data_IF_261667526004
#
_entry.id   IF_261667526004
#
_cell.length_a   1.000
_cell.length_b   1.000
_cell.length_c   1.000
_cell.angle_alpha   90.00
_cell.angle_beta   90.00
_cell.angle_gamma   90.00
#
_symmetry.space_group_name_H-M   'P 1'
#
loop_
_entity.id
_entity.type
_entity.pdbx_description
1 polymer ?
2 polymer ?
3 non-polymer ?
4 non-polymer ?
5 non-polymer ?
6 non-polymer ?
7 non-polymer ?
8 water ?
#
# COMPACT_ATOMS: atom_id res chain seq x y z
N UNK A 5 -20.15 -14.24 -8.53
CA UNK A 5 -19.97 -14.92 -7.25
C UNK A 5 -20.35 -14.02 -6.09
N UNK A 6 -20.60 -14.64 -4.95
CA UNK A 6 -20.96 -13.89 -3.76
C UNK A 6 -19.69 -13.37 -3.10
N UNK A 7 -19.70 -12.09 -2.74
CA UNK A 7 -18.64 -11.46 -1.98
C UNK A 7 -19.17 -10.99 -0.64
N UNK A 8 -18.34 -10.96 0.40
CA UNK A 8 -18.79 -10.38 1.68
C UNK A 8 -19.19 -8.91 1.52
N UNK A 9 -20.15 -8.47 2.33
CA UNK A 9 -20.51 -7.05 2.31
C UNK A 9 -19.41 -6.19 2.90
N UNK A 10 -18.58 -6.76 3.77
CA UNK A 10 -17.45 -6.02 4.29
C UNK A 10 -16.32 -6.96 4.63
N UNK A 11 -15.11 -6.41 4.56
CA UNK A 11 -13.87 -7.15 4.75
C UNK A 11 -12.93 -6.28 5.57
N UNK A 12 -12.19 -6.91 6.48
CA UNK A 12 -11.17 -6.18 7.27
C UNK A 12 -10.05 -7.17 7.54
N UNK A 13 -8.99 -7.08 6.74
CA UNK A 13 -7.86 -8.01 6.87
C UNK A 13 -7.08 -7.87 8.17
N UNK A 14 -7.27 -6.77 8.91
CA UNK A 14 -6.72 -6.68 10.25
C UNK A 14 -7.32 -7.74 11.16
N UNK A 15 -8.60 -8.08 10.93
CA UNK A 15 -9.27 -9.08 11.75
C UNK A 15 -8.78 -10.47 11.43
N UNK A 16 -8.14 -10.66 10.28
CA UNK A 16 -7.59 -11.95 9.88
C UNK A 16 -6.11 -12.07 10.21
N UNK A 17 -5.56 -11.11 10.97
CA UNK A 17 -4.17 -11.20 11.38
C UNK A 17 -3.15 -10.96 10.28
N UNK A 18 -3.54 -10.29 9.19
CA UNK A 18 -2.70 -10.10 8.02
C UNK A 18 -2.16 -8.69 7.86
N UNK A 19 -2.29 -7.83 8.86
CA UNK A 19 -1.88 -6.42 8.76
C UNK A 19 -0.97 -6.07 9.92
N UNK A 20 0.22 -5.54 9.60
CA UNK A 20 1.18 -5.14 10.62
C UNK A 20 0.80 -3.76 11.16
N UNK A 21 1.49 -3.35 12.22
CA UNK A 21 1.25 -2.03 12.81
C UNK A 21 1.49 -0.95 11.76
N UNK A 22 0.80 0.17 11.96
CA UNK A 22 0.97 1.34 11.11
C UNK A 22 2.37 1.90 11.27
N UNK A 23 2.99 2.27 10.15
CA UNK A 23 4.33 2.83 10.11
C UNK A 23 4.28 4.33 9.83
N UNK A 24 5.42 5.00 10.05
CA UNK A 24 5.53 6.45 9.89
C UNK A 24 6.69 6.77 8.97
N UNK A 25 6.39 7.29 7.78
CA UNK A 25 7.40 7.49 6.76
C UNK A 25 8.25 8.75 6.97
N UNK A 26 7.80 9.69 7.79
CA UNK A 26 8.59 10.90 7.99
C UNK A 26 8.73 11.70 6.71
N UNK A 27 9.81 12.48 6.62
CA UNK A 27 10.06 13.39 5.49
C UNK A 27 10.80 12.68 4.38
N UNK A 28 10.28 11.52 4.02
CA UNK A 28 10.79 10.73 2.92
C UNK A 28 9.58 10.21 2.16
N UNK A 29 9.56 10.39 0.85
CA UNK A 29 8.40 9.99 0.06
C UNK A 29 8.42 8.51 -0.25
N UNK A 30 8.33 7.68 0.79
CA UNK A 30 8.46 6.24 0.66
C UNK A 30 7.12 5.51 0.78
N UNK A 31 6.01 6.24 0.64
CA UNK A 31 4.69 5.60 0.74
C UNK A 31 4.56 4.42 -0.23
N UNK A 32 5.12 4.53 -1.44
CA UNK A 32 5.11 3.41 -2.38
C UNK A 32 5.76 2.16 -1.80
N UNK A 33 6.90 2.34 -1.12
CA UNK A 33 7.57 1.21 -0.52
C UNK A 33 6.75 0.62 0.63
N UNK A 34 6.11 1.48 1.44
CA UNK A 34 5.28 0.96 2.52
C UNK A 34 4.05 0.21 1.99
N UNK A 35 3.43 0.76 0.97
CA UNK A 35 2.32 0.07 0.31
C UNK A 35 2.74 -1.33 -0.16
N UNK A 36 3.86 -1.42 -0.86
CA UNK A 36 4.34 -2.69 -1.40
C UNK A 36 4.63 -3.69 -0.28
N UNK A 37 5.34 -3.28 0.77
CA UNK A 37 5.63 -4.27 1.80
C UNK A 37 4.34 -4.66 2.54
N UNK A 38 3.40 -3.73 2.69
CA UNK A 38 2.17 -4.08 3.37
C UNK A 38 1.38 -5.14 2.63
N UNK A 39 1.32 -5.00 1.30
CA UNK A 39 0.64 -6.02 0.50
C UNK A 39 1.32 -7.38 0.65
N UNK A 40 2.66 -7.40 0.63
CA UNK A 40 3.39 -8.66 0.73
C UNK A 40 3.31 -9.25 2.14
N UNK A 41 3.30 -8.40 3.16
CA UNK A 41 3.14 -8.89 4.53
C UNK A 41 1.89 -9.75 4.67
N UNK A 42 0.79 -9.36 4.04
CA UNK A 42 -0.42 -10.15 4.13
C UNK A 42 -0.24 -11.50 3.44
N UNK A 43 0.42 -11.52 2.30
CA UNK A 43 0.62 -12.78 1.60
C UNK A 43 1.57 -13.70 2.37
N UNK A 44 2.57 -13.12 3.05
CA UNK A 44 3.47 -13.92 3.88
C UNK A 44 2.70 -14.59 5.01
N UNK A 45 1.77 -13.86 5.64
CA UNK A 45 0.93 -14.45 6.68
C UNK A 45 0.05 -15.54 6.12
N UNK A 46 -0.52 -15.31 4.94
CA UNK A 46 -1.40 -16.32 4.33
C UNK A 46 -0.64 -17.58 3.97
N UNK A 47 0.65 -17.48 3.65
CA UNK A 47 1.43 -18.65 3.27
C UNK A 47 2.02 -19.36 4.47
N UNK A 48 2.54 -18.61 5.45
CA UNK A 48 3.37 -19.18 6.51
C UNK A 48 2.76 -19.07 7.88
N UNK A 49 1.71 -18.27 8.05
CA UNK A 49 1.13 -18.04 9.35
C UNK A 49 1.87 -17.03 10.21
N UNK A 50 2.99 -16.50 9.72
CA UNK A 50 3.78 -15.50 10.43
C UNK A 50 3.39 -14.10 9.97
N UNK A 51 3.23 -13.20 10.93
CA UNK A 51 2.99 -11.79 10.66
C UNK A 51 4.28 -11.05 10.99
N UNK A 52 4.95 -10.54 9.97
CA UNK A 52 6.27 -9.95 10.09
C UNK A 52 6.33 -8.66 9.28
N UNK A 53 6.73 -7.56 9.92
CA UNK A 53 6.96 -6.34 9.17
C UNK A 53 8.19 -6.50 8.27
N UNK A 54 8.02 -6.12 7.00
CA UNK A 54 9.08 -6.21 5.99
C UNK A 54 9.69 -4.83 5.75
N UNK A 55 10.91 -4.84 5.18
CA UNK A 55 11.76 -3.66 5.16
C UNK A 55 11.39 -2.72 4.01
N UNK A 56 10.63 -1.66 4.32
CA UNK A 56 10.44 -0.60 3.35
C UNK A 56 11.78 0.02 2.94
N UNK A 57 12.71 0.16 3.89
CA UNK A 57 14.01 0.74 3.58
C UNK A 57 14.75 -0.05 2.52
N UNK A 58 14.66 -1.39 2.58
CA UNK A 58 15.24 -2.26 1.56
C UNK A 58 14.80 -1.84 0.16
N UNK A 59 13.51 -1.54 -0.03
CA UNK A 59 13.03 -1.08 -1.33
C UNK A 59 13.57 0.31 -1.64
N UNK A 60 13.55 1.21 -0.66
CA UNK A 60 14.04 2.57 -0.92
C UNK A 60 15.48 2.53 -1.41
N UNK A 61 16.33 1.70 -0.78
CA UNK A 61 17.76 1.71 -1.08
C UNK A 61 18.10 0.84 -2.28
N UNK A 62 17.30 -0.19 -2.55
CA UNK A 62 17.72 -1.22 -3.51
C UNK A 62 16.84 -1.32 -4.75
N UNK A 63 15.55 -0.99 -4.65
CA UNK A 63 14.70 -0.95 -5.84
C UNK A 63 14.74 0.49 -6.36
N UNK A 64 15.80 0.79 -7.10
CA UNK A 64 16.09 2.16 -7.50
C UNK A 64 15.90 2.34 -9.00
N UNK A 65 16.94 2.79 -9.71
CA UNK A 65 16.75 3.33 -11.05
C UNK A 65 16.40 2.26 -12.07
N UNK A 66 16.92 1.05 -11.92
CA UNK A 66 16.53 -0.03 -12.81
C UNK A 66 15.05 -0.36 -12.71
N UNK A 67 14.41 0.02 -11.60
CA UNK A 67 13.00 -0.20 -11.38
C UNK A 67 12.17 1.08 -11.52
N UNK A 68 12.78 2.16 -12.01
CA UNK A 68 12.07 3.39 -12.22
C UNK A 68 11.78 4.18 -10.95
N UNK A 69 12.40 3.81 -9.84
CA UNK A 69 12.12 4.37 -8.53
C UNK A 69 13.22 5.32 -8.11
N UNK A 70 12.84 6.28 -7.26
CA UNK A 70 13.71 7.36 -6.85
C UNK A 70 13.70 7.52 -5.33
N UNK A 71 13.62 6.39 -4.62
CA UNK A 71 13.77 6.42 -3.16
C UNK A 71 12.78 7.36 -2.48
N UNK A 72 13.32 8.29 -1.68
CA UNK A 72 12.51 9.24 -0.96
C UNK A 72 11.80 10.23 -1.87
N UNK A 73 12.10 10.21 -3.16
CA UNK A 73 11.41 11.05 -4.12
C UNK A 73 10.39 10.28 -4.96
N UNK A 74 9.94 9.12 -4.50
CA UNK A 74 8.78 8.44 -5.02
C UNK A 74 9.13 7.21 -5.83
N UNK A 75 8.13 6.35 -6.01
CA UNK A 75 8.31 5.13 -6.75
C UNK A 75 6.99 4.46 -7.09
N UNK A 76 7.10 3.18 -7.42
CA UNK A 76 5.99 2.38 -7.91
C UNK A 76 5.93 1.07 -7.15
N UNK A 77 4.73 0.71 -6.69
CA UNK A 77 4.56 -0.57 -6.02
C UNK A 77 4.83 -1.74 -6.96
N UNK A 78 4.39 -1.65 -8.22
CA UNK A 78 4.59 -2.76 -9.14
C UNK A 78 6.07 -3.10 -9.28
N UNK A 79 6.91 -2.09 -9.53
CA UNK A 79 8.33 -2.36 -9.74
C UNK A 79 9.05 -2.63 -8.43
N UNK A 80 8.51 -2.19 -7.29
CA UNK A 80 8.97 -2.71 -6.01
C UNK A 80 8.81 -4.22 -5.97
N UNK A 81 7.62 -4.72 -6.34
CA UNK A 81 7.41 -6.17 -6.36
C UNK A 81 8.40 -6.84 -7.29
N UNK A 82 8.62 -6.25 -8.47
CA UNK A 82 9.55 -6.86 -9.42
C UNK A 82 10.95 -6.97 -8.82
N UNK A 83 11.37 -5.96 -8.06
CA UNK A 83 12.66 -6.05 -7.39
C UNK A 83 12.70 -7.25 -6.44
N UNK A 84 11.64 -7.43 -5.64
CA UNK A 84 11.65 -8.54 -4.68
C UNK A 84 11.71 -9.88 -5.40
N UNK A 85 11.04 -9.99 -6.55
CA UNK A 85 11.13 -11.19 -7.39
C UNK A 85 12.54 -11.38 -7.90
N UNK A 86 13.10 -10.33 -8.52
CA UNK A 86 14.44 -10.42 -9.08
C UNK A 86 15.46 -10.76 -8.01
N UNK A 87 15.32 -10.15 -6.83
CA UNK A 87 16.32 -10.26 -5.78
C UNK A 87 16.23 -11.56 -5.01
N UNK A 88 15.17 -12.34 -5.23
CA UNK A 88 14.88 -13.56 -4.47
C UNK A 88 14.73 -13.29 -2.97
N UNK A 89 14.28 -12.09 -2.59
CA UNK A 89 13.98 -11.87 -1.19
C UNK A 89 13.88 -10.42 -0.82
N UNK A 90 13.29 -10.19 0.35
CA UNK A 90 13.30 -8.90 1.02
C UNK A 90 13.59 -9.16 2.50
N UNK A 91 14.34 -8.24 3.12
CA UNK A 91 14.70 -8.38 4.52
C UNK A 91 13.54 -8.00 5.44
N UNK A 92 13.60 -8.52 6.66
CA UNK A 92 12.68 -8.07 7.70
C UNK A 92 12.93 -6.60 8.01
N UNK A 93 11.90 -5.94 8.52
CA UNK A 93 12.05 -4.57 8.97
C UNK A 93 13.02 -4.49 10.15
N UNK A 94 13.00 -5.47 11.04
CA UNK A 94 13.91 -5.44 12.18
C UNK A 94 15.36 -5.44 11.72
N UNK A 95 15.69 -6.26 10.72
CA UNK A 95 17.07 -6.40 10.28
C UNK A 95 17.51 -5.23 9.41
N UNK A 96 16.57 -4.53 8.77
CA UNK A 96 16.88 -3.48 7.81
C UNK A 96 15.90 -2.34 8.07
N UNK A 97 16.08 -1.61 9.18
CA UNK A 97 15.04 -0.70 9.67
C UNK A 97 14.97 0.59 8.89
N UNK A 98 13.85 1.29 9.06
CA UNK A 98 13.53 2.43 8.23
C UNK A 98 14.12 3.72 8.81
N UNK A 99 14.82 4.47 7.94
CA UNK A 99 15.55 5.65 8.35
C UNK A 99 15.03 6.93 7.71
N UNK A 100 14.05 6.83 6.80
CA UNK A 100 13.48 8.00 6.11
C UNK A 100 14.56 8.80 5.38
N UNK A 101 15.48 8.09 4.75
CA UNK A 101 16.47 8.72 3.89
C UNK A 101 16.95 7.70 2.88
N UNK A 102 17.62 8.19 1.84
CA UNK A 102 18.18 7.37 0.78
C UNK A 102 19.52 6.84 1.24
N UNK A 103 19.71 5.53 1.17
CA UNK A 103 20.96 4.92 1.60
C UNK A 103 21.49 3.95 0.52
N UNK A 104 22.77 3.61 0.62
CA UNK A 104 23.31 2.50 -0.16
C UNK A 104 22.51 1.23 0.11
N UNK A 105 22.39 0.39 -0.92
CA UNK A 105 21.65 -0.86 -0.79
C UNK A 105 22.39 -1.79 0.16
N UNK A 106 21.71 -2.26 1.21
CA UNK A 106 22.34 -3.06 2.25
C UNK A 106 21.64 -4.39 2.41
N UNK A 107 20.97 -4.85 1.36
CA UNK A 107 20.28 -6.13 1.44
C UNK A 107 21.23 -7.25 1.82
N UNK A 108 20.77 -8.12 2.70
CA UNK A 108 21.53 -9.31 3.10
C UNK A 108 20.58 -10.49 3.16
N UNK A 109 20.88 -11.56 2.42
CA UNK A 109 19.98 -12.70 2.39
C UNK A 109 19.93 -13.42 3.74
N UNK A 110 20.95 -13.21 4.59
CA UNK A 110 20.93 -13.73 5.95
C UNK A 110 19.64 -13.38 6.69
N UNK A 111 19.05 -12.23 6.35
CA UNK A 111 17.90 -11.72 7.10
C UNK A 111 16.65 -11.68 6.24
N UNK A 112 16.64 -12.42 5.13
CA UNK A 112 15.45 -12.54 4.28
C UNK A 112 14.26 -13.00 5.10
N UNK A 113 13.14 -12.28 4.94
CA UNK A 113 11.92 -12.60 5.66
C UNK A 113 10.78 -12.96 4.73
N UNK A 114 10.90 -12.71 3.42
CA UNK A 114 9.85 -13.04 2.48
C UNK A 114 10.43 -13.07 1.08
N UNK A 115 9.70 -13.74 0.20
CA UNK A 115 9.95 -13.78 -1.23
C UNK A 115 8.69 -13.34 -1.94
N UNK A 116 8.79 -13.20 -3.26
CA UNK A 116 7.66 -12.83 -4.10
C UNK A 116 7.84 -13.50 -5.45
N UNK A 117 6.78 -14.15 -5.93
CA UNK A 117 6.87 -14.90 -7.17
C UNK A 117 6.20 -14.21 -8.35
N UNK A 118 5.24 -13.33 -8.09
CA UNK A 118 4.47 -12.68 -9.16
C UNK A 118 3.72 -11.49 -8.57
N UNK A 119 3.25 -10.64 -9.45
CA UNK A 119 2.26 -9.64 -9.04
C UNK A 119 1.25 -9.46 -10.16
N UNK A 120 0.10 -8.91 -9.80
CA UNK A 120 -1.03 -8.74 -10.70
C UNK A 120 -1.47 -7.30 -10.67
N UNK A 121 -1.70 -6.71 -11.85
CA UNK A 121 -2.27 -5.37 -11.96
C UNK A 121 -3.74 -5.48 -12.32
N UNK A 122 -4.55 -4.67 -11.67
CA UNK A 122 -5.99 -4.68 -11.91
C UNK A 122 -6.39 -3.59 -12.89
N UNK A 123 -7.54 -3.72 -13.55
CA UNK A 123 -7.89 -2.78 -14.61
C UNK A 123 -8.27 -1.39 -14.08
N UNK A 124 -7.90 -0.38 -14.87
CA UNK A 124 -8.08 1.02 -14.48
C UNK A 124 -9.52 1.32 -14.12
N UNK A 125 -9.73 1.85 -12.91
CA UNK A 125 -11.01 2.41 -12.54
C UNK A 125 -12.05 1.41 -12.10
N UNK A 126 -11.71 0.13 -12.01
CA UNK A 126 -12.72 -0.91 -11.82
C UNK A 126 -12.83 -1.22 -10.33
N UNK A 127 -13.72 -0.50 -9.65
CA UNK A 127 -13.88 -0.70 -8.20
C UNK A 127 -14.52 -2.05 -7.89
N UNK A 128 -15.32 -2.59 -8.81
CA UNK A 128 -15.85 -3.94 -8.63
C UNK A 128 -14.73 -4.97 -8.60
N UNK A 129 -13.75 -4.83 -9.50
CA UNK A 129 -12.63 -5.78 -9.53
C UNK A 129 -11.72 -5.59 -8.34
N UNK A 130 -11.55 -4.35 -7.89
CA UNK A 130 -10.80 -4.11 -6.66
C UNK A 130 -11.46 -4.80 -5.48
N UNK A 131 -12.79 -4.74 -5.40
CA UNK A 131 -13.52 -5.37 -4.31
C UNK A 131 -13.31 -6.88 -4.33
N UNK A 132 -13.39 -7.49 -5.52
CA UNK A 132 -13.16 -8.93 -5.64
C UNK A 132 -11.76 -9.29 -5.17
N UNK A 133 -10.75 -8.52 -5.57
CA UNK A 133 -9.38 -8.83 -5.16
C UNK A 133 -9.18 -8.69 -3.64
N UNK A 134 -9.74 -7.63 -3.06
CA UNK A 134 -9.62 -7.46 -1.60
C UNK A 134 -10.30 -8.61 -0.88
N UNK A 135 -11.45 -9.05 -1.38
CA UNK A 135 -12.16 -10.14 -0.70
C UNK A 135 -11.41 -11.47 -0.82
N UNK A 136 -10.87 -11.76 -1.99
CA UNK A 136 -10.46 -13.11 -2.32
C UNK A 136 -8.96 -13.30 -2.42
N UNK A 137 -8.18 -12.24 -2.49
CA UNK A 137 -6.74 -12.40 -2.60
C UNK A 137 -5.99 -11.80 -1.42
N UNK A 138 -6.42 -10.63 -0.95
CA UNK A 138 -5.74 -10.00 0.16
C UNK A 138 -5.70 -8.49 -0.02
N UNK A 139 -5.05 -7.80 0.90
CA UNK A 139 -4.86 -6.35 0.74
C UNK A 139 -4.20 -6.03 -0.60
N UNK A 140 -4.60 -4.90 -1.17
CA UNK A 140 -4.19 -4.49 -2.50
C UNK A 140 -3.50 -3.12 -2.43
N UNK A 141 -2.33 -3.03 -3.06
CA UNK A 141 -1.61 -1.76 -3.18
C UNK A 141 -2.32 -0.85 -4.19
N UNK A 142 -2.52 0.41 -3.82
CA UNK A 142 -3.17 1.36 -4.71
C UNK A 142 -2.49 2.73 -4.57
N UNK A 143 -2.66 3.53 -5.60
CA UNK A 143 -2.39 4.95 -5.51
C UNK A 143 -3.67 5.74 -5.29
N UNK A 144 -3.54 6.87 -4.59
CA UNK A 144 -4.60 7.85 -4.47
C UNK A 144 -4.04 9.24 -4.76
N UNK A 145 -4.96 10.14 -5.10
CA UNK A 145 -4.71 11.58 -5.18
C UNK A 145 -4.82 12.12 -3.77
N UNK A 146 -3.69 12.37 -3.13
CA UNK A 146 -3.64 12.83 -1.75
C UNK A 146 -3.35 14.31 -1.64
N UNK A 147 -3.28 15.02 -2.76
CA UNK A 147 -2.79 16.40 -2.77
C UNK A 147 -3.94 17.37 -2.49
N UNK A 148 -4.49 17.22 -1.29
CA UNK A 148 -5.61 18.00 -0.81
C UNK A 148 -5.49 18.09 0.70
N UNK A 149 -5.56 19.29 1.27
CA UNK A 149 -5.51 19.39 2.74
C UNK A 149 -6.55 18.56 3.44
N UNK A 150 -7.72 18.36 2.83
CA UNK A 150 -8.73 17.56 3.49
C UNK A 150 -8.24 16.14 3.73
N UNK A 151 -7.36 15.64 2.87
CA UNK A 151 -6.81 14.29 3.08
C UNK A 151 -5.90 14.26 4.30
N UNK A 152 -4.95 15.21 4.39
CA UNK A 152 -4.03 15.21 5.53
C UNK A 152 -4.76 15.53 6.83
N UNK A 153 -5.85 16.29 6.78
CA UNK A 153 -6.55 16.68 7.99
C UNK A 153 -7.67 15.71 8.37
N UNK A 154 -7.85 14.64 7.59
CA UNK A 154 -8.93 13.70 7.85
C UNK A 154 -8.78 13.13 9.26
N UNK A 155 -9.91 13.07 9.96
CA UNK A 155 -9.99 12.51 11.31
C UNK A 155 -10.84 11.27 11.39
N UNK A 156 -12.01 11.23 10.76
CA UNK A 156 -12.87 10.08 10.92
C UNK A 156 -14.02 10.17 9.92
N UNK A 157 -14.76 9.07 9.83
CA UNK A 157 -15.89 8.99 8.93
C UNK A 157 -15.43 8.54 7.56
N UNK A 158 -16.31 8.72 6.57
CA UNK A 158 -16.01 8.36 5.19
C UNK A 158 -15.54 9.62 4.45
N UNK A 159 -14.32 9.57 3.93
CA UNK A 159 -13.70 10.69 3.22
C UNK A 159 -14.23 10.83 1.80
N UNK A 160 -14.72 12.04 1.48
CA UNK A 160 -15.09 12.46 0.14
C UNK A 160 -14.61 13.88 -0.10
N UNK A 161 -13.93 14.09 -1.22
CA UNK A 161 -13.34 15.37 -1.56
C UNK A 161 -13.72 15.73 -2.99
N UNK A 162 -14.59 16.73 -3.20
CA UNK A 162 -15.00 17.06 -4.56
C UNK A 162 -13.86 17.44 -5.48
N UNK A 163 -12.78 18.01 -4.95
CA UNK A 163 -11.62 18.41 -5.74
C UNK A 163 -10.73 17.23 -6.14
N UNK A 164 -11.02 16.03 -5.67
CA UNK A 164 -10.16 14.90 -5.99
C UNK A 164 -10.21 14.58 -7.48
N UNK A 165 -9.07 14.10 -7.99
CA UNK A 165 -8.92 13.60 -9.35
C UNK A 165 -8.60 12.10 -9.32
N UNK A 166 -8.56 11.49 -10.51
CA UNK A 166 -8.19 10.09 -10.64
C UNK A 166 -6.69 9.92 -10.86
N UNK A 167 -5.92 11.00 -10.83
CA UNK A 167 -4.48 10.95 -10.97
C UNK A 167 -3.86 10.70 -9.60
N UNK A 168 -3.13 9.61 -9.47
CA UNK A 168 -2.61 9.22 -8.17
C UNK A 168 -1.22 9.83 -7.94
N UNK A 169 -0.92 10.07 -6.69
CA UNK A 169 0.37 10.59 -6.30
C UNK A 169 0.86 10.06 -4.96
N UNK A 170 0.14 9.15 -4.31
CA UNK A 170 0.48 8.68 -2.98
C UNK A 170 0.12 7.19 -2.87
N UNK A 171 1.08 6.36 -2.48
CA UNK A 171 0.85 4.92 -2.37
C UNK A 171 0.33 4.52 -1.00
N UNK A 172 -0.75 3.73 -1.00
CA UNK A 172 -1.40 3.27 0.20
C UNK A 172 -1.85 1.83 0.00
N UNK A 173 -2.50 1.28 1.01
CA UNK A 173 -2.84 -0.15 1.03
C UNK A 173 -4.31 -0.31 1.38
N UNK A 174 -5.09 -0.90 0.47
CA UNK A 174 -6.48 -1.23 0.80
C UNK A 174 -6.49 -2.53 1.58
N UNK A 175 -6.96 -2.47 2.83
CA UNK A 175 -7.01 -3.65 3.68
C UNK A 175 -8.44 -4.09 3.96
N UNK A 176 -9.42 -3.45 3.35
CA UNK A 176 -10.79 -3.86 3.57
C UNK A 176 -11.76 -2.91 2.89
N UNK A 177 -13.02 -3.14 3.17
CA UNK A 177 -14.09 -2.30 2.64
C UNK A 177 -15.33 -2.56 3.48
N UNK A 178 -16.28 -1.62 3.41
CA UNK A 178 -17.49 -1.75 4.19
C UNK A 178 -18.42 -0.59 3.92
N UNK A 179 -19.28 -0.28 4.88
CA UNK A 179 -20.23 0.82 4.76
C UNK A 179 -20.50 1.37 6.15
N UNK A 180 -20.66 2.69 6.22
CA UNK A 180 -20.92 3.39 7.47
C UNK A 180 -22.27 4.03 7.30
N UNK A 181 -23.31 3.33 7.75
CA UNK A 181 -24.69 3.76 7.52
C UNK A 181 -24.95 3.89 6.02
N UNK A 182 -24.62 2.83 5.28
CA UNK A 182 -24.84 2.79 3.85
C UNK A 182 -23.92 3.64 3.01
N UNK A 183 -23.07 4.48 3.62
CA UNK A 183 -22.00 5.15 2.90
C UNK A 183 -20.88 4.12 2.72
N UNK A 184 -20.69 3.66 1.49
CA UNK A 184 -19.68 2.64 1.21
C UNK A 184 -18.27 3.24 1.20
N UNK A 185 -17.30 2.44 1.66
CA UNK A 185 -15.94 2.94 1.79
C UNK A 185 -14.93 1.84 1.56
N UNK A 186 -13.70 2.30 1.27
CA UNK A 186 -12.49 1.49 1.27
C UNK A 186 -11.76 1.76 2.57
N UNK A 187 -11.30 0.69 3.24
CA UNK A 187 -10.48 0.82 4.44
C UNK A 187 -9.01 0.87 4.01
N UNK A 188 -8.37 2.01 4.24
CA UNK A 188 -7.05 2.29 3.65
C UNK A 188 -6.02 2.50 4.77
N UNK A 189 -4.95 1.70 4.73
CA UNK A 189 -3.81 1.85 5.64
C UNK A 189 -2.84 2.84 5.01
N UNK A 190 -2.52 3.93 5.75
CA UNK A 190 -1.54 4.90 5.32
C UNK A 190 -0.23 4.62 6.04
N UNK A 191 0.80 5.39 5.70
CA UNK A 191 2.10 5.32 6.34
C UNK A 191 2.48 6.66 6.96
N UNK A 192 1.50 7.34 7.55
CA UNK A 192 1.74 8.62 8.23
C UNK A 192 1.61 8.48 9.75
N UNK A 193 1.84 7.26 10.28
CA UNK A 193 1.80 7.02 11.70
C UNK A 193 0.39 6.90 12.24
N UNK A 194 0.33 6.66 13.56
CA UNK A 194 -0.95 6.43 14.23
C UNK A 194 -1.75 7.71 14.42
N UNK A 195 -1.11 8.89 14.33
CA UNK A 195 -1.85 10.12 14.55
C UNK A 195 -2.57 10.61 13.29
N UNK A 196 -2.37 9.95 12.17
CA UNK A 196 -3.14 10.25 10.98
C UNK A 196 -4.49 9.54 11.05
N UNK A 197 -5.57 10.29 10.82
CA UNK A 197 -6.84 9.61 10.56
C UNK A 197 -7.33 8.81 11.75
N UNK A 198 -7.88 7.62 11.47
CA UNK A 198 -8.41 6.70 12.49
C UNK A 198 -7.29 5.71 12.80
N UNK A 199 -6.42 6.08 13.74
CA UNK A 199 -5.29 5.26 14.19
C UNK A 199 -4.44 4.82 13.00
N UNK A 200 -4.28 5.72 12.03
CA UNK A 200 -3.44 5.50 10.89
C UNK A 200 -4.15 5.09 9.62
N UNK A 201 -5.47 4.95 9.68
CA UNK A 201 -6.28 4.50 8.57
C UNK A 201 -7.19 5.61 8.10
N UNK A 202 -7.62 5.53 6.85
CA UNK A 202 -8.63 6.43 6.32
C UNK A 202 -9.66 5.61 5.56
N UNK A 203 -10.92 5.86 5.83
CA UNK A 203 -12.02 5.25 5.07
C UNK A 203 -12.38 6.17 3.93
N UNK A 204 -12.22 5.70 2.69
CA UNK A 204 -12.34 6.53 1.51
C UNK A 204 -13.57 6.12 0.72
N UNK A 205 -14.25 7.11 0.15
CA UNK A 205 -15.52 6.80 -0.53
C UNK A 205 -15.34 5.74 -1.60
N UNK A 206 -16.27 4.77 -1.62
CA UNK A 206 -16.25 3.63 -2.51
C UNK A 206 -17.48 3.67 -3.40
N UNK A 207 -17.32 3.29 -4.66
CA UNK A 207 -18.41 3.29 -5.64
C UNK A 207 -18.92 4.70 -5.89
N UNK A 208 -18.03 5.68 -5.76
CA UNK A 208 -18.31 7.07 -6.09
C UNK A 208 -17.45 7.51 -7.27
N UNK A 209 -17.40 6.68 -8.32
CA UNK A 209 -16.73 7.06 -9.55
C UNK A 209 -15.21 7.06 -9.53
N UNK A 210 -14.61 6.05 -8.91
CA UNK A 210 -13.16 5.98 -8.75
C UNK A 210 -12.63 7.19 -7.99
N UNK A 211 -13.20 7.42 -6.81
CA UNK A 211 -12.91 8.63 -6.06
C UNK A 211 -11.44 8.69 -5.66
N UNK A 212 -10.82 9.82 -5.96
CA UNK A 212 -9.40 10.06 -5.70
C UNK A 212 -8.50 9.05 -6.37
N UNK A 213 -9.01 8.38 -7.39
CA UNK A 213 -8.20 7.45 -8.16
C UNK A 213 -7.87 6.14 -7.46
N UNK A 214 -8.63 5.78 -6.42
CA UNK A 214 -8.27 4.61 -5.61
C UNK A 214 -8.14 3.34 -6.45
N UNK A 215 -8.93 3.21 -7.51
CA UNK A 215 -8.86 2.03 -8.37
C UNK A 215 -8.16 2.30 -9.69
N UNK A 216 -7.45 3.43 -9.81
CA UNK A 216 -6.74 3.71 -11.06
C UNK A 216 -5.65 2.67 -11.34
N UNK A 217 -4.81 2.36 -10.35
CA UNK A 217 -3.65 1.49 -10.54
C UNK A 217 -3.44 0.57 -9.34
N UNK A 218 -4.35 -0.38 -9.13
CA UNK A 218 -4.16 -1.37 -8.06
C UNK A 218 -3.28 -2.51 -8.50
N UNK A 219 -2.55 -3.08 -7.53
CA UNK A 219 -1.74 -4.26 -7.80
C UNK A 219 -1.55 -5.05 -6.51
N UNK A 220 -1.31 -6.36 -6.65
CA UNK A 220 -1.05 -7.15 -5.46
C UNK A 220 -0.07 -8.26 -5.80
N UNK A 221 0.81 -8.61 -4.87
CA UNK A 221 1.80 -9.67 -5.10
C UNK A 221 1.29 -11.02 -4.64
N UNK A 222 1.99 -12.07 -5.05
CA UNK A 222 1.73 -13.41 -4.52
C UNK A 222 3.06 -14.10 -4.29
N UNK A 223 3.02 -15.07 -3.37
CA UNK A 223 4.21 -15.84 -3.00
C UNK A 223 4.08 -17.28 -3.45
C UNK B 1 1.63 6.39 -18.00
N UNK B 2 0.28 6.33 -17.92
CA UNK B 2 -0.56 7.29 -17.21
C UNK B 2 -0.14 7.38 -15.75
N UNK B 3 0.50 6.34 -15.22
CA UNK B 3 0.81 6.30 -13.79
C UNK B 3 1.83 7.36 -13.38
N UNK B 4 1.52 8.05 -12.28
CA UNK B 4 2.42 9.05 -11.70
C UNK B 4 3.23 8.40 -10.59
N UNK B 5 4.52 8.73 -10.55
CA UNK B 5 5.38 8.23 -9.47
C UNK B 5 4.77 8.63 -8.14
N UNK B 6 4.71 7.68 -7.22
CA UNK B 6 3.96 7.92 -5.98
C UNK B 6 4.88 8.33 -4.85
N UNK B 7 4.74 9.59 -4.54
C UNK B 7 7.50 12.47 -4.05
N UNK B 8 7.40 12.71 -5.37
CA UNK B 8 8.23 13.67 -6.08
C UNK B 8 7.86 15.11 -5.73
N UNK B 9 6.82 15.68 -6.36
CA UNK B 9 6.40 17.03 -6.03
C UNK B 9 5.84 17.12 -4.62
N UNK B 10 5.55 15.98 -3.98
CA UNK B 10 5.15 15.93 -2.59
C UNK B 10 5.98 16.87 -1.73
N UNK B 11 7.22 17.04 -2.08
X LIG C 1 -19.89 -2.76 -4.41
X LIG C 1 -20.37 -3.37 -3.23
X LIG C 1 -19.60 -3.77 -5.49
X LIG C 1 -18.58 -3.28 -6.34
X LIG C 1 -19.09 -2.25 -4.23
X LIG C 1 -20.55 -2.13 -4.75
X LIG C 1 -21.21 -3.45 -3.29
X LIG C 1 -20.43 -3.94 -5.97
X LIG C 1 -19.36 -4.59 -5.05
X LIG C 1 -18.80 -2.50 -6.61
X LIG D 1 -18.55 3.89 -9.94
X LIG D 1 -19.43 3.29 -9.03
X LIG D 1 -17.18 3.65 -9.41
X LIG D 1 -16.53 2.79 -10.30
X LIG D 1 -15.39 3.31 -10.94
X LIG D 1 -15.60 4.23 -12.12
X LIG D 1 -12.95 6.74 -15.09
X LIG D 1 -12.95 5.59 -14.28
X LIG D 1 -14.18 5.64 -13.39
X LIG D 1 -14.41 4.34 -12.86
X LIG D 1 -18.68 4.84 -10.03
X LIG D 1 -18.59 3.52 -10.83
X LIG D 1 -19.13 2.52 -8.84
X LIG D 1 -17.24 3.27 -8.52
X LIG D 1 -16.70 4.50 -9.32
X LIG D 1 -14.84 2.57 -11.24
X LIG D 1 -14.86 3.80 -10.29
X LIG D 1 -15.91 5.08 -11.80
X LIG D 1 -16.32 3.86 -12.67
X LIG D 1 -13.45 7.33 -14.73
X LIG D 1 -12.15 5.54 -13.72
X LIG D 1 -12.97 4.78 -14.81
X LIG D 1 -14.94 5.94 -13.90
X LIG D 1 -14.03 6.27 -12.67
X LIG E 1 0.00 -17.38 -0.80
X LIG E 1 -1.32 -17.86 -0.75
X LIG E 1 -0.05 -15.91 -1.13
X LIG E 1 0.75 -15.55 -2.22
X LIG E 1 0.53 -17.84 -1.46
X LIG E 1 0.45 -17.49 0.06
X LIG E 1 -1.77 -17.38 -0.19
X LIG E 1 0.20 -15.43 -0.33
X LIG E 1 -0.99 -15.70 -1.29
X LIG E 1 0.86 -16.25 -2.71
X LIG F 1 9.44 2.96 10.60
X LIG F 1 9.14 1.59 10.72
X LIG F 1 8.22 3.84 10.70
X LIG F 1 7.33 3.47 11.74
X LIG F 1 9.86 3.15 9.75
X LIG F 1 10.06 3.24 11.28
X LIG F 1 8.31 1.48 10.57
X LIG F 1 7.78 3.79 9.83
X LIG F 1 8.53 4.74 10.81
X LIG F 1 7.79 3.27 12.42
X LIG G 1 -19.31 10.20 0.62
X LIG G 1 -19.39 9.87 -0.56
X LIG G 1 -19.42 11.40 0.94
X LIG G 1 -19.12 9.33 1.48
X LIG H 1 -14.91 11.70 -8.76
X LIG H 1 -15.74 11.05 -7.80
X LIG H 1 -13.70 10.85 -9.15
X LIG H 1 -13.78 10.68 -10.53
X LIG H 1 -12.34 11.48 -8.84
X LIG H 1 -12.28 11.72 -7.46
X LIG H 1 -14.58 12.54 -8.41
X LIG H 1 -15.41 11.91 -9.57
X LIG H 1 -15.24 10.77 -7.18
X LIG H 1 -13.76 10.06 -8.61
X LIG H 1 -13.65 11.44 -10.90
X LIG H 1 -12.24 12.30 -9.35
X LIG H 1 -11.64 10.87 -9.12
X LIG H 1 -12.92 11.30 -7.08
X LIG I 1 24.69 4.11 4.25
X LIG I 1 24.27 4.82 3.10
X LIG I 1 23.74 4.36 5.43
X LIG I 1 23.58 3.18 6.22
X LIG I 1 22.86 3.37 7.41
X LIG I 1 22.20 2.07 7.85
X LIG I 1 20.93 2.28 8.46
X LIG I 1 25.57 4.37 4.52
X LIG I 1 24.72 3.16 4.09
X LIG I 1 24.89 4.75 2.52
X LIG I 1 22.90 4.66 5.07
X LIG I 1 24.10 5.09 5.95
X LIG I 1 22.17 4.05 7.29
X LIG I 1 23.44 3.68 8.12
X LIG I 1 22.82 1.63 8.45
X LIG I 1 22.14 1.51 7.06
X LIG I 1 20.84 3.11 8.62
X LIG J 1 9.12 13.27 10.47
X LIG J 1 8.87 13.75 11.77
X LIG J 1 9.12 14.28 9.35
X LIG J 1 7.83 14.73 8.94
X LIG J 1 8.46 12.60 10.24
X LIG J 1 9.99 12.83 10.45
X LIG J 1 8.34 14.42 11.71
X LIG J 1 9.61 13.87 8.62
X LIG J 1 9.66 15.02 9.67
X LIG J 1 7.26 14.43 9.51
#
# INVERSE_FOLDING_TARGET
SNPNRILPDSVDWREKGCVTEVKYQGSCGACWAFSAVGALEAQLKLKTGKLVSLSAQNLVDCSTEKYGNKGCNGGFMTTAFQYIIDNKGIDSDASYPYKAMDQKCQYDSKYRAATCSKYTELPYGREDVLKEAVANKGPVSVGVDARHPSFFLYRSGVYYEPSCTQNVNHGVLVVGYGDLNGKEYWLVKNSWGHNFGEEGYIRMARNKGNHCGIASFPSYPEI
XXKHRMXVMWX
EDO C1 O1 C2 O2 H11 H12 HO1 H21 H22 HO2
PGE C1 O1 C2 O2 C3 C4 O4 C6 C5 O3 H1 H12 HO1 H2 H22 H3 H32 H4 H42 HO4 H6 H62 H5 H52
EDO C1 O1 C2 O2 H11 H12 HO1 H21 H22 HO2
EDO C1 O1 C2 O2 H11 H12 HO1 H21 H22 HO2
NO3 N O1 O2 O3
GOL C1 O1 C2 O2 C3 O3 H11 H12 HO1 H2 HO2 H31 H32 HO3
PEG C1 O1 C2 O2 C3 C4 O4 H11 H12 HO1 H21 H22 H31 H32 H41 H42 HO4
EDO C1 O1 C2 O2 H11 H12 HO1 H21 H22 HO2
#
